data_IF_750102603341
#
_entry.id   IF_750102603341
#
_cell.length_a   1.000
_cell.length_b   1.000
_cell.length_c   1.000
_cell.angle_alpha   90.00
_cell.angle_beta   90.00
_cell.angle_gamma   90.00
#
_symmetry.space_group_name_H-M   'P 1'
#
loop_
_entity.id
_entity.type
_entity.pdbx_description
1 polymer ?
#
# COMPACT_ATOMS: atom_id res chain seq x y z
N UNK A 1 3.20 2.50 -1.29
CA UNK A 1 2.64 1.13 -0.58
C UNK A 1 3.11 0.29 -2.18
N UNK A 2 3.62 -0.47 -2.10
CA UNK A 2 3.74 -1.42 -3.91
C UNK A 2 3.08 -2.58 -3.43
N UNK A 3 2.28 -3.30 -3.95
CA UNK A 3 1.78 -4.89 -3.91
C UNK A 3 1.50 -5.04 -4.90
N UNK A 4 2.03 -6.21 -5.34
CA UNK A 4 1.98 -7.24 -6.82
C UNK A 4 0.40 -7.71 -6.64
N UNK A 5 -0.11 -7.60 -7.75
CA UNK A 5 -1.75 -7.71 -7.75
C UNK A 5 -1.53 -9.57 -7.76
N UNK A 6 -0.60 -10.01 -8.74
CA UNK A 6 0.05 -11.64 -8.93
C UNK A 6 -0.61 -11.94 -7.48
N UNK A 7 -0.40 -11.52 -5.86
CA UNK A 7 -0.92 -12.21 -4.84
C UNK A 7 -2.32 -12.99 -5.09
N UNK A 8 -2.80 -12.54 -5.88
CA UNK A 8 -4.30 -13.04 -6.17
C UNK A 8 -4.45 -14.48 -6.52
N UNK A 9 -3.29 -15.03 -7.43
CA UNK A 9 -3.22 -15.79 -8.30
C UNK A 9 -1.88 -16.84 -7.82
N UNK A 10 -1.50 -16.11 -6.94
CA UNK A 10 -0.11 -17.26 -6.69
C UNK A 10 1.35 -17.49 -7.32
N UNK A 11 0.96 -16.23 -8.25
CA UNK A 11 2.85 -16.19 -9.39
C UNK A 11 3.08 -14.84 -9.13
N UNK A 12 3.88 -14.09 -8.32
CA UNK A 12 4.40 -12.82 -7.65
C UNK A 12 5.42 -13.04 -8.90
N UNK A 13 5.38 -12.16 -9.99
CA UNK A 13 6.82 -11.44 -10.62
C UNK A 13 6.50 -10.16 -9.85
N UNK A 14 8.44 -10.60 -9.01
CA UNK A 14 8.73 -9.71 -8.09
C UNK A 14 9.15 -8.01 -8.79
N UNK A 15 8.70 -7.69 -8.36
CA UNK A 15 9.33 -5.82 -8.39
C UNK A 15 10.09 -5.56 -7.40
N UNK A 16 11.33 -5.23 -8.12
CA UNK A 16 12.55 -5.17 -6.95
C UNK A 16 12.66 -3.66 -6.83
N UNK A 17 12.05 -2.62 -5.84
CA UNK A 17 12.41 -1.48 -5.50
C UNK A 17 13.74 -1.81 -5.36
N UNK A 18 14.69 -0.14 -5.90
CA UNK A 18 15.95 -0.24 -5.45
C UNK A 18 16.00 0.78 -4.25
N UNK A 19 16.28 1.46 -3.07
CA UNK A 19 17.00 1.86 -2.36
C UNK A 19 17.82 2.96 -2.69
N UNK A 20 18.39 4.33 -2.57
CA UNK A 20 19.11 4.99 -2.29
C UNK A 20 20.13 5.00 -2.51
N UNK A 21 20.56 3.71 -1.67
CA UNK A 21 22.00 3.14 -1.36
C UNK A 21 22.69 1.78 -2.72
N UNK A 22 21.42 1.78 -3.28
CA UNK A 22 21.61 0.62 -4.50
C UNK A 22 21.31 -1.01 -4.10
N UNK A 23 21.10 -0.99 -2.56
CA UNK A 23 19.72 -2.03 -1.98
C UNK A 23 19.09 -2.71 -3.12
N UNK A 24 18.58 -3.60 -3.51
CA UNK A 24 17.25 -4.38 -3.87
C UNK A 24 16.61 -5.21 -3.05
N UNK A 25 15.28 -4.65 -2.86
CA UNK A 25 14.36 -5.35 -1.78
C UNK A 25 13.68 -5.95 -2.72
N UNK A 26 13.30 -7.32 -2.19
CA UNK A 26 12.52 -8.57 -2.50
C UNK A 26 11.70 -8.90 -1.42
N UNK A 27 10.32 -8.13 -1.97
CA UNK A 27 9.59 -8.85 -1.00
C UNK A 27 8.14 -8.31 -1.35
N UNK A 28 7.06 -9.44 -1.15
CA UNK A 28 5.53 -9.59 -1.81
C UNK A 28 4.61 -7.76 -1.65
N UNK A 29 5.05 -7.49 0.04
CA UNK A 29 4.74 -6.19 0.10
C UNK A 29 5.73 -5.22 0.36
N UNK A 30 5.49 -3.75 0.23
CA UNK A 30 6.81 -3.19 0.86
C UNK A 30 6.47 -1.60 0.78
N UNK A 31 6.68 -0.98 2.35
CA UNK A 31 6.13 0.03 2.03
C UNK A 31 7.81 1.03 2.91
N UNK A 32 7.79 2.63 2.03
CA UNK A 32 8.66 2.96 1.92
C UNK A 32 8.40 4.29 2.76
N UNK A 33 9.20 5.58 3.36
CA UNK A 33 9.18 6.75 3.73
C UNK A 33 8.80 6.66 5.30
N UNK A 34 8.67 7.77 5.55
CA UNK A 34 8.67 7.95 7.33
C UNK A 34 6.89 6.88 8.16
N UNK A 35 6.49 7.14 7.23
CA UNK A 35 5.00 6.48 7.81
C UNK A 35 5.34 5.42 7.47
N UNK A 36 6.32 4.89 6.79
CA UNK A 36 6.17 3.08 6.90
C UNK A 36 6.37 2.01 8.00
N UNK A 37 6.95 2.96 9.38
CA UNK A 37 6.64 1.63 10.38
C UNK A 37 4.83 1.22 11.00
N UNK A 38 4.07 2.53 11.03
CA UNK A 38 2.87 2.96 10.93
C UNK A 38 2.53 1.64 10.35
N UNK A 39 2.47 2.03 9.02
CA UNK A 39 1.82 1.11 8.01
C UNK A 39 2.27 0.09 8.06
N UNK A 40 3.25 -1.04 8.18
CA UNK A 40 3.46 -2.26 8.36
C UNK A 40 2.73 -2.79 9.50
N UNK A 41 2.54 -2.03 10.51
CA UNK A 41 1.43 -2.55 11.57
C UNK A 41 0.31 -2.90 11.28
N UNK A 42 -0.25 -2.20 10.50
CA UNK A 42 -1.43 -2.43 9.89
C UNK A 42 -1.86 -3.64 9.13
N UNK A 43 -0.55 -3.41 7.83
CA UNK A 43 -0.26 -5.07 7.63
C UNK A 43 -0.08 -6.15 8.09
N UNK A 44 0.53 -6.04 8.96
CA UNK A 44 0.77 -7.13 9.86
C UNK A 44 -0.13 -8.04 10.31
N UNK A 45 -1.31 -6.63 10.57
CA UNK A 45 -2.89 -7.73 11.30
C UNK A 45 -3.83 -8.08 10.29
N UNK A 46 -3.27 -7.82 8.88
CA UNK A 46 -4.79 -7.93 8.02
C UNK A 46 -3.90 -8.19 6.72
N UNK A 47 -2.59 -8.74 6.46
CA UNK A 47 -2.08 -9.13 5.19
C UNK A 47 -2.31 -10.70 4.94
N UNK A 48 -3.47 -10.77 3.89
CA UNK A 48 -3.14 -12.47 3.01
C UNK A 48 -2.72 -12.60 1.81
N UNK A 49 -1.84 -13.74 1.69
CA UNK A 49 -0.71 -13.89 0.54
C UNK A 49 -1.63 -13.81 -0.54
N UNK A 50 -2.95 -14.42 -0.57
CA UNK A 50 -4.12 -14.96 -1.16
C UNK A 50 -5.42 -14.07 -0.87
N UNK A 51 -6.05 -12.92 -1.16
CA UNK A 51 -7.02 -12.16 -1.29
C UNK A 51 -7.66 -11.39 -2.38
N UNK A 52 -8.95 -11.28 -2.43
CA UNK A 52 -9.54 -10.74 -3.52
C UNK A 52 -9.19 -8.99 -3.15
N UNK A 53 -8.97 -8.48 -4.60
CA UNK A 53 -8.51 -7.06 -5.11
C UNK A 53 -9.05 -5.96 -4.17
N UNK A 54 -10.65 -6.22 -3.90
CA UNK A 54 -10.92 -5.22 -3.37
C UNK A 54 -10.55 -5.11 -1.65
N UNK A 55 -10.48 -6.19 -1.10
CA UNK A 55 -9.84 -5.88 0.37
C UNK A 55 -8.55 -5.57 0.49
N UNK A 56 -7.86 -6.45 -0.40
CA UNK A 56 -5.91 -5.58 -0.99
C UNK A 56 -6.39 -4.20 -0.44
N UNK A 57 -7.00 -3.51 -1.80
CA UNK A 57 -7.46 -2.23 -1.66
C UNK A 57 -7.83 -1.33 -0.05
N UNK A 58 -8.69 -2.08 0.04
CA UNK A 58 -9.45 -1.78 1.50
C UNK A 58 -8.05 -1.81 2.49
N UNK A 59 -7.48 -2.49 2.60
CA UNK A 59 -5.94 -2.66 3.60
C UNK A 59 -4.75 -1.66 3.19
N UNK A 60 -4.94 -1.60 1.75
CA UNK A 60 -3.51 -0.82 1.55
C UNK A 60 -4.10 0.86 1.80
N UNK A 61 -5.46 1.19 1.47
CA UNK A 61 -5.76 2.16 2.41
C UNK A 61 -6.02 2.91 3.94
N UNK A 62 -6.36 1.78 4.57
CA UNK A 62 -6.31 1.64 6.02
C UNK A 62 -4.32 1.66 6.44
N UNK A 63 -3.58 0.85 6.23
CA UNK A 63 -2.86 1.08 6.60
C UNK A 63 -1.83 2.44 5.95
N UNK A 64 -2.06 3.59 4.48
CA UNK A 64 -1.78 5.15 4.52
C UNK A 64 -2.55 5.80 5.09
N UNK A 65 -3.89 5.57 5.68
CA UNK A 65 -4.28 6.69 6.24
C UNK A 65 -4.13 6.41 7.87
N UNK A 66 -3.42 5.53 8.17
CA UNK A 66 -2.93 5.30 9.40
C UNK A 66 -1.74 5.76 9.17
N UNK A 67 -0.89 5.56 8.47
CA UNK A 67 0.49 6.37 8.45
C UNK A 67 0.66 7.55 8.35
N UNK A 68 -0.45 8.71 7.52
CA UNK A 68 -0.69 9.67 7.33
C UNK A 68 -1.61 10.14 8.63
N UNK A 69 -2.11 9.85 9.46
CA UNK A 69 -2.57 9.89 10.85
C UNK A 69 -1.31 10.83 11.55
N UNK A 70 -0.49 9.61 11.65
CA UNK A 70 0.32 9.63 13.11
C UNK A 70 1.68 9.97 12.50
N UNK A 71 2.07 9.97 11.47
CA UNK A 71 3.39 10.61 10.65
C UNK A 71 3.09 12.27 10.25
N UNK A 72 3.54 13.28 10.85
CA UNK A 72 3.73 14.88 10.90
C UNK A 72 3.90 15.27 9.08
N UNK A 73 5.11 13.99 8.38
CA UNK A 73 5.53 14.37 7.51
C UNK A 73 4.20 14.21 6.48
N UNK A 74 3.24 13.31 6.60
CA UNK A 74 2.23 12.37 5.42
C UNK A 74 1.12 13.19 5.57
N UNK A 75 0.32 13.59 4.36
CA UNK A 75 -0.97 13.89 4.62
C UNK A 75 -1.42 14.03 2.50
N UNK A 76 -2.58 14.20 3.11
CA UNK A 76 -3.24 14.88 1.94
C UNK A 76 -4.02 13.86 1.01
N UNK A 77 -3.46 13.44 -0.02
CA UNK A 77 -4.39 12.69 -1.36
C UNK A 77 -3.15 11.12 -1.35
N UNK A 78 -4.05 10.42 -1.52
CA UNK A 78 -3.97 9.09 -2.16
C UNK A 78 -4.00 8.88 -3.43
N UNK A 79 -3.12 8.74 -4.19
CA UNK A 79 -3.09 7.92 -5.57
C UNK A 79 -3.28 6.51 -5.59
N UNK A 80 -4.21 5.67 -6.49
CA UNK A 80 -4.23 4.13 -5.64
C UNK A 80 -4.05 3.82 -7.07
N UNK A 81 -2.80 2.79 -7.56
CA UNK A 81 -2.50 1.90 -8.70
C UNK A 81 -3.13 0.36 -8.55
N UNK A 82 -3.56 -0.56 -9.49
CA UNK A 82 -3.10 -1.69 -9.90
C UNK A 82 -2.39 -2.05 -10.79
N UNK A 83 -1.72 -2.76 -11.17
CA UNK A 83 -0.21 -3.18 -11.82
C UNK A 83 -0.49 -4.18 -12.54
N UNK A 84 -1.81 -5.03 -13.36
CA UNK A 84 -1.70 -6.32 -13.61
C UNK A 84 -0.62 -6.86 -14.51
N UNK A 85 -0.82 -8.18 -15.80
CA UNK A 85 -0.22 -8.83 -17.12
C UNK A 85 -0.56 -7.39 -18.06
N UNK A 86 -2.00 -6.72 -18.55
CA UNK A 86 -2.19 -5.79 -19.09
C UNK A 86 -1.32 -4.24 -18.66
N UNK A 87 -0.46 -4.32 -18.18
CA UNK A 87 -0.70 -3.29 -17.26
C UNK A 87 -0.93 -2.25 -16.35
N UNK A 88 -0.76 -1.13 -15.82
CA UNK A 88 -1.08 -0.53 -14.99
C UNK A 88 -2.40 0.18 -15.42
N UNK A 89 -3.48 0.01 -14.20
CA UNK A 89 -4.90 1.16 -13.95
C UNK A 89 -4.72 2.16 -12.74
N UNK A 90 -5.14 3.46 -12.98
CA UNK A 90 -5.41 4.42 -12.02
C UNK A 90 -6.50 3.86 -11.22
N UNK A 91 -6.69 3.43 -10.35
CA UNK A 91 -7.80 2.95 -9.12
C UNK A 91 -8.78 4.06 -8.93
N UNK A 92 -8.09 5.72 -8.24
CA UNK A 92 -8.69 6.74 -7.71
C UNK A 92 -7.56 7.31 -7.19
N UNK A 93 -7.73 8.76 -6.44
CA UNK A 93 -7.77 9.86 -5.85
C UNK A 93 -7.95 10.29 -4.84
N UNK A 94 -7.99 9.51 -3.49
CA UNK A 94 -8.93 10.15 -2.49
C UNK A 94 -8.16 10.25 -1.41
N UNK A 95 -8.30 11.92 -0.59
CA UNK A 95 -7.95 12.45 0.22
C UNK A 95 -7.81 11.30 1.83
N UNK A 96 -6.62 11.60 2.14
CA UNK A 96 -6.39 10.44 3.02
C UNK A 96 -6.83 10.42 4.63
N UNK A 97 -7.43 11.78 5.19
CA UNK A 97 -8.18 11.92 6.49
C UNK A 97 -9.84 11.30 5.94
N UNK A 98 -9.99 11.50 4.75
CA UNK A 98 -11.36 10.90 4.60
C UNK A 98 -11.76 9.42 5.51
N UNK A 99 -11.03 8.73 6.05
CA UNK A 99 -10.86 6.91 6.73
C UNK A 99 -11.06 7.70 8.70
N UNK A 100 -10.72 9.01 8.96
CA UNK A 100 -10.79 9.68 10.30
C UNK A 100 -11.69 10.69 10.62
N UNK A 101 -12.14 11.31 9.17
CA UNK A 101 -12.93 12.50 9.00
C UNK A 101 -14.46 12.21 9.30
N UNK A 102 -14.87 11.55 10.53
CA UNK A 102 -16.03 11.74 10.99
C UNK A 102 -15.95 10.80 12.61
N UNK A 103 -15.69 12.24 13.07
CA UNK A 103 -16.02 12.65 14.54
C UNK A 103 -16.36 13.72 14.92
N UNK A 104 -17.84 13.79 14.89
CA UNK A 104 -19.00 15.10 15.45
C UNK A 104 -17.95 16.33 16.59
#
# INVERSE_FOLDING_TARGET
>A
LIASPDTCTGRARPHTPVCHDGTRLNGEVLFVGSGSPSAYGVLDSGYRRVMPTSETLALARTAVSHAAHRDAYSGGCVDVYTVGERGWKRVGRRDVHCVYGRRE
#
